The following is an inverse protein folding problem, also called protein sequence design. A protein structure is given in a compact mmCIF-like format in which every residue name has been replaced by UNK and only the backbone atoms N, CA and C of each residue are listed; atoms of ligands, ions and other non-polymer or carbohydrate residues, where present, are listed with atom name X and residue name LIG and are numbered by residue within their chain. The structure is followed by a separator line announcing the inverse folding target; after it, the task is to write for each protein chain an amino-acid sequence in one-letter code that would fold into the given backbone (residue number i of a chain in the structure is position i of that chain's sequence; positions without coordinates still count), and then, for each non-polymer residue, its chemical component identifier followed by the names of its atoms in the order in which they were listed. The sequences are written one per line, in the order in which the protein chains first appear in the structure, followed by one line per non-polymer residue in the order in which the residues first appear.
data_IF_312691302008
#
_entry.id   IF_312691302008
#
_cell.length_a   1.000
_cell.length_b   1.000
_cell.length_c   1.000
_cell.angle_alpha   90.00
_cell.angle_beta   90.00
_cell.angle_gamma   90.00
#
_symmetry.space_group_name_H-M   'P 1'
#
loop_
_entity.id
_entity.type
_entity.pdbx_description
1 polymer ?
#
# COMPACT_ATOMS: atom_id res chain seq x y z
N UNK A 1 18.95 13.54 -14.76
CA UNK A 1 18.30 11.88 -13.68
C UNK A 1 16.59 12.28 -13.27
N UNK A 2 16.91 13.22 -12.24
CA UNK A 2 15.55 13.69 -11.63
C UNK A 2 14.23 13.83 -12.67
N UNK A 3 14.58 14.80 -13.92
CA UNK A 3 13.79 14.75 -14.36
C UNK A 3 13.27 13.48 -15.55
N UNK A 4 14.19 12.65 -15.87
CA UNK A 4 13.77 11.71 -16.76
C UNK A 4 12.42 10.68 -15.71
N UNK A 5 12.84 10.90 -14.76
CA UNK A 5 12.69 9.74 -13.45
C UNK A 5 11.05 10.28 -13.16
N UNK A 6 10.97 11.51 -12.96
CA UNK A 6 9.51 12.73 -12.90
C UNK A 6 8.10 12.15 -14.30
N UNK A 7 8.64 12.48 -15.11
CA UNK A 7 8.87 12.08 -16.67
C UNK A 7 8.03 10.86 -16.68
N UNK A 8 9.03 9.86 -16.06
CA UNK A 8 8.28 8.20 -16.34
C UNK A 8 7.25 7.72 -15.06
N UNK A 9 7.30 8.86 -13.81
CA UNK A 9 6.92 8.13 -13.06
C UNK A 9 5.89 6.80 -13.09
N UNK A 10 4.77 7.49 -13.85
CA UNK A 10 3.42 6.50 -13.55
C UNK A 10 4.12 5.33 -14.33
N UNK A 11 4.56 5.15 -15.09
CA UNK A 11 5.43 4.25 -16.01
C UNK A 11 6.11 2.85 -15.44
N UNK A 12 7.14 3.82 -14.31
CA UNK A 12 7.69 3.19 -13.80
C UNK A 12 7.37 2.78 -12.82
N UNK A 13 6.07 3.03 -11.98
CA UNK A 13 5.59 2.41 -10.86
C UNK A 13 4.74 1.26 -11.02
N UNK A 14 3.86 1.83 -12.34
CA UNK A 14 2.89 0.65 -12.57
C UNK A 14 3.88 -0.56 -13.36
N UNK A 15 4.53 -0.75 -14.26
CA UNK A 15 5.74 -1.25 -14.45
C UNK A 15 6.07 -2.23 -13.44
N UNK A 16 6.58 -1.64 -12.47
CA UNK A 16 6.99 -2.79 -10.88
C UNK A 16 5.84 -3.60 -10.56
N UNK A 17 4.86 -2.83 -10.15
CA UNK A 17 3.71 -3.08 -9.35
C UNK A 17 3.23 -4.59 -10.27
N UNK A 18 3.11 -4.76 -11.58
CA UNK A 18 2.75 -5.51 -12.72
C UNK A 18 3.89 -6.47 -12.42
N UNK A 19 5.03 -6.20 -12.56
CA UNK A 19 6.74 -7.31 -12.36
C UNK A 19 6.23 -7.84 -11.25
N UNK A 20 5.94 -7.41 -9.88
CA UNK A 20 5.47 -8.18 -8.81
C UNK A 20 4.72 -8.80 -8.83
N UNK A 21 3.40 -8.73 -9.48
CA UNK A 21 2.04 -9.13 -9.75
C UNK A 21 1.78 -10.54 -10.36
N UNK A 22 2.93 -10.35 -12.04
CA UNK A 22 2.94 -11.31 -12.34
C UNK A 22 4.02 -12.60 -11.91
N UNK A 23 5.10 -11.71 -11.48
CA UNK A 23 6.33 -12.95 -10.94
C UNK A 23 5.12 -13.94 -9.70
N UNK A 24 4.54 -13.00 -9.14
CA UNK A 24 3.59 -13.46 -8.22
C UNK A 24 2.60 -15.19 -8.65
N UNK A 25 2.11 -14.50 -9.66
CA UNK A 25 1.37 -15.59 -10.59
C UNK A 25 1.91 -16.67 -11.02
N UNK A 26 3.33 -16.89 -11.58
CA UNK A 26 4.14 -17.27 -12.34
C UNK A 26 4.77 -18.73 -11.35
N UNK A 27 5.05 -17.77 -10.18
CA UNK A 27 5.46 -18.62 -8.43
C UNK A 27 4.01 -18.93 -7.57
N UNK A 28 3.06 -18.91 -8.23
CA UNK A 28 1.86 -19.79 -7.67
C UNK A 28 1.45 -20.70 -7.54
N UNK A 29 2.09 -21.43 -7.62
CA UNK A 29 1.93 -23.36 -7.87
C UNK A 29 2.76 -23.33 -6.53
N UNK A 30 4.03 -22.64 -6.36
CA UNK A 30 4.89 -22.75 -5.00
C UNK A 30 3.84 -22.52 -4.14
N UNK A 31 3.28 -21.27 -3.91
CA UNK A 31 3.18 -20.38 -2.50
C UNK A 31 1.42 -21.42 -2.19
N UNK A 32 0.52 -21.85 -3.01
CA UNK A 32 -1.18 -22.00 -3.06
C UNK A 32 -1.10 -22.57 -1.86
N UNK A 33 -0.59 -23.07 -1.14
CA UNK A 33 -0.74 -23.98 0.17
C UNK A 33 -0.14 -23.10 1.38
N UNK A 34 0.01 -22.23 1.37
CA UNK A 34 0.81 -20.92 2.30
C UNK A 34 -0.33 -19.97 2.49
N UNK A 35 -0.07 -18.96 3.32
CA UNK A 35 -0.81 -17.46 3.72
C UNK A 35 -0.14 -16.59 2.39
N UNK A 36 0.86 -17.12 2.05
CA UNK A 36 1.25 -16.01 -0.08
C UNK A 36 0.74 -16.01 -0.42
N UNK A 37 -0.47 -16.60 -0.80
CA UNK A 37 -1.64 -17.19 -1.62
C UNK A 37 -1.90 -15.74 -1.85
N UNK A 38 -2.87 -15.39 -0.63
CA UNK A 38 -3.51 -13.87 -0.37
C UNK A 38 -2.26 -13.12 -1.10
N UNK A 39 -1.24 -13.14 -0.44
CA UNK A 39 -0.55 -11.79 -0.99
C UNK A 39 0.07 -11.43 -2.26
N UNK A 40 -0.06 -12.65 -3.30
CA UNK A 40 0.01 -12.93 -4.24
C UNK A 40 -1.52 -12.25 -5.11
N UNK A 41 -2.32 -12.13 -4.57
CA UNK A 41 -3.88 -11.98 -4.70
C UNK A 41 -4.08 -10.86 -4.20
N UNK A 42 -3.56 -9.87 -3.61
CA UNK A 42 -3.69 -8.40 -3.33
C UNK A 42 -2.77 -7.71 -4.31
N UNK A 43 -1.25 -8.09 -4.43
CA UNK A 43 -0.55 -7.68 -5.57
C UNK A 43 -1.12 -7.48 -6.97
N UNK A 44 -1.99 -8.50 -7.16
CA UNK A 44 -2.81 -7.58 -8.50
C UNK A 44 -3.76 -7.31 -8.05
N UNK A 45 -4.73 -6.79 -7.00
CA UNK A 45 -5.72 -6.55 -6.80
C UNK A 45 -4.86 -4.76 -6.94
N UNK A 46 -3.91 -4.30 -6.11
CA UNK A 46 -3.54 -3.56 -5.98
C UNK A 46 -2.63 -2.89 -7.47
N UNK A 47 -2.04 -3.68 -7.94
CA UNK A 47 -1.64 -3.28 -9.63
C UNK A 47 -2.75 -2.74 -10.46
N UNK A 48 -4.08 -3.60 -10.54
CA UNK A 48 -5.29 -3.33 -10.71
C UNK A 48 -6.06 -1.70 -10.67
N UNK A 49 -5.78 -1.82 -8.96
CA UNK A 49 -6.53 -0.33 -8.27
C UNK A 49 -5.87 0.73 -8.91
N UNK A 50 -4.52 0.71 -8.81
CA UNK A 50 -3.55 1.64 -9.23
C UNK A 50 -3.93 2.20 -10.54
N UNK A 51 -4.51 0.94 -11.84
CA UNK A 51 -4.49 1.39 -12.88
C UNK A 51 -5.68 2.04 -12.89
N UNK A 52 -6.50 1.80 -12.45
CA UNK A 52 -8.03 2.20 -12.60
C UNK A 52 -7.47 3.90 -11.76
N UNK A 53 -7.36 4.12 -10.96
CA UNK A 53 -6.86 5.44 -10.27
C UNK A 53 -6.30 6.51 -11.70
N UNK A 54 -5.77 5.62 -12.63
CA UNK A 54 -5.10 6.31 -14.10
C UNK A 54 -6.46 7.49 -14.88
N UNK A 55 -7.70 6.82 -14.55
CA UNK A 55 -8.65 7.07 -15.01
C UNK A 55 -8.92 9.10 -15.12
N UNK A 56 -8.69 9.81 -13.73
CA UNK A 56 -8.67 10.85 -13.63
C UNK A 56 -7.54 11.60 -14.90
N UNK A 57 -7.04 11.31 -15.37
CA UNK A 57 -5.71 11.85 -16.62
C UNK A 57 -6.88 12.12 -17.80
N UNK A 58 -8.06 11.03 -17.94
CA UNK A 58 -8.96 11.48 -19.08
C UNK A 58 -10.10 12.11 -18.73
N UNK A 59 -10.21 12.57 -17.36
CA UNK A 59 -11.22 14.03 -17.06
C UNK A 59 -10.46 15.62 -16.64
N UNK A 60 -10.47 15.32 -18.30
CA UNK A 60 -9.97 16.98 -18.57
C UNK A 60 -11.09 17.66 -19.64
N UNK A 61 -11.08 18.58 -19.87
CA UNK A 61 -11.92 19.62 -21.07
C UNK A 61 -11.79 18.78 -22.14
N UNK A 62 -11.03 18.21 -23.05
CA UNK A 62 -11.09 17.57 -23.69
C UNK A 62 -10.90 16.13 -24.09
N UNK A 63 -11.28 15.74 -23.09
CA UNK A 63 -10.82 14.18 -23.03
C UNK A 63 -12.32 13.25 -22.97
N UNK A 64 -11.99 12.17 -22.93
CA UNK A 64 -13.64 11.65 -22.78
C UNK A 64 -14.03 11.22 -21.53
N UNK A 65 -13.65 11.47 -20.66
CA UNK A 65 -13.94 11.88 -19.23
C UNK A 65 -14.03 13.26 -18.82
N UNK A 66 -14.32 14.46 -19.95
CA UNK A 66 -14.71 15.36 -19.20
C UNK A 66 -16.30 15.76 -18.58
N UNK A 67 -17.11 14.38 -18.73
CA UNK A 67 -18.46 15.09 -18.44
C UNK A 67 -18.16 14.29 -16.75
N UNK A 68 -16.60 13.88 -16.22
CA UNK A 68 -16.91 13.94 -14.55
C UNK A 68 -16.44 14.92 -14.04
N UNK A 69 -15.81 16.11 -14.67
CA UNK A 69 -15.79 17.58 -14.47
C UNK A 69 -16.56 17.97 -13.12
N UNK A 70 -16.62 18.61 -11.98
CA UNK A 70 -17.23 19.39 -11.19
C UNK A 70 -18.27 17.88 -10.69
N UNK A 71 -18.22 16.62 -10.86
CA UNK A 71 -19.18 15.08 -10.00
C UNK A 71 -17.46 14.91 -8.70
N UNK A 72 -18.57 14.27 -8.11
CA UNK A 72 -17.58 13.55 -6.78
C UNK A 72 -16.85 12.83 -7.63
N UNK A 73 -16.37 12.31 -8.69
CA UNK A 73 -15.58 11.46 -9.04
C UNK A 73 -14.52 11.79 -10.40
N UNK A 74 -14.61 13.64 -9.60
CA UNK A 74 -13.23 14.38 -10.72
C UNK A 74 -11.84 14.05 -10.12
N UNK A 75 -11.86 13.60 -8.97
CA UNK A 75 -10.68 13.11 -8.42
C UNK A 75 -10.72 11.05 -8.11
N UNK A 76 -9.47 10.71 -7.77
CA UNK A 76 -9.57 9.23 -7.87
C UNK A 76 -9.34 9.09 -5.92
N UNK A 77 -9.44 9.98 -5.01
CA UNK A 77 -9.64 9.87 -3.67
C UNK A 77 -10.29 9.25 -3.11
N UNK A 78 -11.64 9.17 -3.54
CA UNK A 78 -12.61 7.97 -3.14
C UNK A 78 -12.27 6.34 -2.76
N UNK A 79 -11.50 6.09 -4.81
CA UNK A 79 -10.93 5.06 -4.83
C UNK A 79 -9.81 4.77 -3.79
N UNK A 80 -8.36 5.51 -3.98
CA UNK A 80 -7.85 5.42 -3.28
C UNK A 80 -8.02 5.18 -1.98
N UNK A 81 -8.53 5.84 -0.93
CA UNK A 81 -8.93 6.38 0.49
C UNK A 81 -9.55 4.35 0.58
N UNK A 82 -10.38 4.10 -0.32
CA UNK A 82 -10.83 2.72 -0.25
C UNK A 82 -9.91 1.60 -0.13
N UNK A 83 -9.27 1.43 -1.47
CA UNK A 83 -8.56 0.17 -1.51
C UNK A 83 -6.96 0.19 -0.77
N UNK A 84 -6.74 1.47 -0.81
CA UNK A 84 -5.47 1.67 -0.52
C UNK A 84 -5.05 2.24 1.60
N UNK A 85 -5.96 2.96 1.75
CA UNK A 85 -5.80 3.88 3.00
C UNK A 85 -6.61 2.46 3.98
N UNK A 86 -7.98 1.70 3.62
CA UNK A 86 -8.35 1.31 4.67
C UNK A 86 -8.25 -0.55 3.80
N UNK A 87 -8.64 -0.61 2.58
CA UNK A 87 -8.14 -1.77 1.94
C UNK A 87 -7.08 -2.52 2.44
N UNK A 88 -5.52 -1.79 2.29
CA UNK A 88 -4.38 -2.36 2.28
C UNK A 88 -4.52 -2.89 3.91
N UNK A 89 -4.49 -2.17 4.88
CA UNK A 89 -4.39 -1.92 6.11
C UNK A 89 -5.43 -3.40 6.86
N UNK A 90 -6.63 -3.44 6.04
CA UNK A 90 -7.86 -4.68 6.45
C UNK A 90 -7.15 -5.69 5.79
N UNK A 91 -6.32 -5.72 4.41
CA UNK A 91 -5.85 -7.19 4.07
C UNK A 91 -4.71 -7.28 4.73
N UNK A 92 -3.45 -6.81 5.40
CA UNK A 92 -2.56 -6.91 6.15
C UNK A 92 -2.67 -7.12 7.62
N UNK A 93 -3.70 -6.63 7.92
CA UNK A 93 -4.48 -7.01 9.54
C UNK A 93 -4.91 -8.56 9.23
N UNK A 94 -5.60 -8.94 8.45
CA UNK A 94 -5.74 -10.18 7.82
C UNK A 94 -4.87 -11.17 8.04
N UNK A 95 -3.77 -10.87 6.95
CA UNK A 95 -2.60 -11.75 6.34
C UNK A 95 -1.76 -12.12 7.86
N UNK A 96 -1.42 -11.10 8.41
CA UNK A 96 -0.90 -11.25 9.60
C UNK A 96 -1.36 -12.25 10.85
N UNK A 97 -2.32 -11.95 10.99
CA UNK A 97 -3.57 -12.95 11.48
C UNK A 97 -3.40 -14.44 11.04
N UNK A 98 -3.15 -14.95 9.63
CA UNK A 98 -2.99 -16.14 9.10
C UNK A 98 -1.52 -16.40 9.35
N UNK A 99 -0.32 -15.79 9.07
CA UNK A 99 1.30 -16.40 9.82
C UNK A 99 1.14 -16.18 10.93
N UNK A 100 1.02 -15.43 11.75
CA UNK A 100 1.33 -14.93 13.40
C UNK A 100 1.15 -16.56 14.07
N UNK A 101 1.84 -17.01 15.11
CA UNK A 101 1.79 -18.23 15.55
C UNK A 101 0.82 -18.08 17.09
N UNK A 102 1.15 -17.06 17.74
CA UNK A 102 0.54 -16.46 19.46
C UNK A 102 -0.64 -16.30 18.92
N UNK A 103 -1.56 -16.74 19.71
CA UNK A 103 -3.00 -16.24 19.72
C UNK A 103 -3.44 -15.15 20.31
N UNK A 104 -2.48 -14.43 21.45
CA UNK A 104 -2.50 -12.98 21.80
C UNK A 104 -1.94 -12.02 20.98
N UNK A 105 -1.02 -12.23 20.47
CA UNK A 105 -0.88 -11.30 18.63
C UNK A 105 -1.54 -11.14 17.90
N UNK A 106 -2.35 -12.48 17.24
CA UNK A 106 -3.58 -12.78 16.60
C UNK A 106 -4.81 -11.45 17.19
N UNK A 107 -5.13 -12.07 18.73
CA UNK A 107 -6.04 -11.01 19.04
C UNK A 107 -5.89 -9.55 19.24
N UNK A 108 -4.63 -9.46 19.32
CA UNK A 108 -3.92 -8.12 19.22
C UNK A 108 -4.33 -7.11 18.05
N UNK A 109 -4.09 -7.89 16.99
CA UNK A 109 -4.42 -7.39 15.31
C UNK A 109 -5.85 -7.35 15.11
N UNK A 110 -6.87 -8.59 15.45
CA UNK A 110 -8.16 -8.46 15.68
C UNK A 110 -9.06 -7.34 16.15
N UNK A 111 -8.61 -6.77 16.94
CA UNK A 111 -9.24 -5.88 18.04
C UNK A 111 -8.89 -4.75 17.15
N UNK A 112 -7.58 -4.47 17.13
CA UNK A 112 -7.24 -3.00 16.96
C UNK A 112 -7.71 -2.85 15.29
N UNK A 113 -8.01 -3.50 14.26
CA UNK A 113 -7.99 -3.96 12.85
C UNK A 113 -9.89 -3.48 12.83
N UNK A 114 -10.31 -4.07 13.85
CA UNK A 114 -11.95 -3.94 13.72
C UNK A 114 -12.45 -2.65 14.41
N UNK A 115 -11.34 -2.45 15.39
CA UNK A 115 -11.34 -0.62 15.91
C UNK A 115 -11.29 -0.09 14.70
N UNK A 116 -10.11 -0.07 13.99
CA UNK A 116 -10.06 1.29 13.16
C UNK A 116 -10.94 1.11 11.90
N UNK A 117 -11.41 -0.46 11.13
CA UNK A 117 -12.71 -0.17 10.84
C UNK A 117 -13.66 0.29 10.95
N UNK A 118 -13.88 -0.02 12.06
CA UNK A 118 -15.85 0.94 12.62
C UNK A 118 -15.59 2.80 12.78
N UNK A 119 -14.09 3.03 13.08
CA UNK A 119 -13.48 4.21 13.14
C UNK A 119 -13.42 4.67 12.08
N UNK A 120 -12.85 3.92 10.68
CA UNK A 120 -12.53 4.48 9.62
C UNK A 120 -14.34 4.86 8.76
N UNK A 121 -15.25 4.14 8.78
CA UNK A 121 -16.62 4.15 8.28
C UNK A 121 -17.42 4.97 8.97
N UNK A 122 -17.25 5.25 10.35
CA UNK A 122 -17.69 6.35 10.85
C UNK A 122 -17.28 7.57 10.51
N UNK A 123 -15.70 7.98 10.63
CA UNK A 123 -15.04 8.83 10.01
C UNK A 123 -15.69 10.00 8.48
N UNK A 124 -15.76 8.39 7.60
CA UNK A 124 -16.46 8.88 6.02
C UNK A 124 -17.74 9.20 6.41
N UNK A 125 -18.45 8.35 7.16
CA UNK A 125 -20.07 8.85 6.66
C UNK A 125 -20.05 10.48 7.66
N UNK A 126 -19.54 10.65 8.62
CA UNK A 126 -19.44 11.93 9.17
C UNK A 126 -18.30 13.27 8.55
N UNK A 127 -17.34 12.73 7.45
CA UNK A 127 -16.69 13.67 6.35
C UNK A 127 -17.28 13.34 4.79
N UNK A 128 -18.60 13.32 4.26
CA UNK A 128 -18.90 12.27 3.42
C UNK A 128 -18.06 13.13 2.12
N UNK A 129 -18.46 14.90 2.05
CA UNK A 129 -17.96 15.06 1.07
C UNK A 129 -16.57 15.19 0.97
N UNK A 130 -16.04 15.49 1.61
CA UNK A 130 -14.23 15.27 1.92
C UNK A 130 -13.72 14.17 1.15
N UNK A 131 -14.50 12.99 1.76
CA UNK A 131 -14.47 11.75 1.13
C UNK A 131 -13.50 11.44 -0.39
N UNK A 132 -14.63 12.26 -1.22
CA UNK A 132 -14.46 12.49 -2.85
C UNK A 132 -13.22 13.59 -3.11
N UNK A 133 -12.83 13.98 -2.03
CA UNK A 133 -12.28 15.60 -2.22
C UNK A 133 -10.75 15.53 -1.93
N UNK A 134 -10.61 14.65 -0.69
CA UNK A 134 -8.87 14.53 -0.06
C UNK A 134 -8.53 12.81 0.54
N UNK A 135 -7.49 13.27 0.46
CA UNK A 135 -6.53 11.95 1.32
C UNK A 135 -7.23 12.26 3.38
N UNK A 136 -7.57 11.35 3.90
CA UNK A 136 -7.43 11.60 5.41
C UNK A 136 -6.46 11.23 5.96
N UNK A 137 -5.78 12.21 6.07
CA UNK A 137 -4.36 12.13 7.41
C UNK A 137 -4.69 11.32 8.52
N UNK A 138 -5.88 11.39 9.09
CA UNK A 138 -5.76 11.24 10.41
C UNK A 138 -6.32 9.21 10.19
N UNK A 139 -6.89 8.83 9.06
CA UNK A 139 -6.75 7.39 8.64
C UNK A 139 -5.13 6.50 8.36
N UNK A 140 -4.66 7.51 7.29
CA UNK A 140 -3.17 6.95 7.07
C UNK A 140 -2.46 6.82 8.55
N UNK A 141 -2.53 7.65 9.62
CA UNK A 141 -1.52 7.38 10.63
C UNK A 141 -2.11 6.44 11.29
N UNK A 142 -3.43 6.31 11.97
CA UNK A 142 -4.10 5.08 12.56
C UNK A 142 -3.54 3.78 11.94
N UNK A 143 -4.07 3.85 10.65
CA UNK A 143 -3.57 2.68 9.73
C UNK A 143 -1.67 2.56 9.94
N UNK A 144 -1.06 3.18 9.84
CA UNK A 144 0.52 3.11 9.48
C UNK A 144 0.51 2.72 11.03
N UNK A 145 -0.18 2.63 12.27
CA UNK A 145 -0.13 1.87 13.46
C UNK A 145 -0.33 0.86 13.34
N UNK A 146 -1.26 0.02 13.20
CA UNK A 146 -1.44 -1.12 12.93
C UNK A 146 -0.84 -2.04 11.58
N UNK A 147 -0.11 -0.86 10.75
CA UNK A 147 0.92 -1.86 10.02
C UNK A 147 2.08 -2.23 11.03
N UNK A 148 2.78 -1.48 11.62
CA UNK A 148 3.76 -1.35 12.87
C UNK A 148 3.11 -2.33 13.90
N UNK A 149 2.12 -2.37 14.07
CA UNK A 149 1.25 -3.74 15.39
C UNK A 149 1.81 -4.56 14.59
N UNK A 150 1.33 -5.30 13.42
CA UNK A 150 1.09 -6.39 12.41
C UNK A 150 3.13 -6.57 12.30
N UNK A 151 3.52 -5.94 11.86
CA UNK A 151 5.19 -6.36 11.85
C UNK A 151 6.27 -6.30 12.97
N UNK A 152 5.79 -5.51 13.93
CA UNK A 152 6.99 -5.63 15.34
C UNK A 152 6.31 -7.19 15.71
N UNK A 153 5.02 -7.33 15.91
CA UNK A 153 4.44 -8.85 16.73
C UNK A 153 5.06 -9.66 15.50
N UNK A 154 4.78 -9.77 14.87
CA UNK A 154 5.63 -10.79 13.39
C UNK A 154 7.52 -10.75 14.02
N UNK A 155 8.02 -9.87 13.66
CA UNK A 155 9.58 -10.05 14.33
C UNK A 155 9.92 -10.33 15.85
N UNK A 156 9.18 -9.99 16.85
CA UNK A 156 9.11 -10.84 17.81
C UNK A 156 8.78 -11.91 17.85
N UNK A 157 7.56 -12.73 17.37
CA UNK A 157 7.54 -13.93 17.30
C UNK A 157 8.90 -14.55 16.46
N UNK A 158 9.62 -14.24 15.84
CA UNK A 158 10.97 -14.44 14.75
C UNK A 158 11.76 -14.33 16.00
N UNK A 159 11.97 -13.13 16.52
CA UNK A 159 13.56 -13.30 17.32
C UNK A 159 13.11 -14.18 18.84
N UNK A 160 11.69 -14.62 19.00
CA UNK A 160 11.25 -15.77 20.20
C UNK A 160 11.43 -17.50 19.70
N UNK A 161 12.14 -17.38 17.82
CA UNK A 161 11.82 -18.62 17.26
C UNK A 161 13.08 -19.10 17.14
N UNK A 162 13.34 -20.50 16.76
CA UNK A 162 14.54 -21.28 16.20
C UNK A 162 14.17 -20.30 14.85
N UNK A 163 13.80 -19.83 14.18
CA UNK A 163 13.80 -19.60 12.59
C UNK A 163 14.36 -18.15 12.89
N UNK A 164 14.83 -17.88 14.05
CA UNK A 164 16.16 -16.49 13.47
C UNK A 164 16.95 -17.30 12.78
N UNK A 165 17.59 -18.73 12.31
CA UNK A 165 18.39 -18.86 11.69
C UNK A 165 18.28 -18.89 10.48
N UNK A 166 16.88 -18.53 9.94
CA UNK A 166 16.96 -19.18 8.55
C UNK A 166 15.37 -18.44 8.21
N UNK A 167 15.32 -16.80 8.96
CA UNK A 167 14.14 -15.71 8.34
C UNK A 167 14.83 -15.29 7.24
N UNK A 168 15.72 -15.00 6.53
CA UNK A 168 16.26 -14.72 5.35
C UNK A 168 15.75 -15.55 4.57
N UNK A 169 15.58 -16.71 4.42
CA UNK A 169 14.62 -17.28 3.50
C UNK A 169 12.85 -17.34 3.51
N UNK A 170 12.31 -17.00 4.69
CA UNK A 170 11.23 -16.63 4.91
C UNK A 170 10.63 -15.16 4.09
N UNK A 171 9.49 -15.67 3.20
CA UNK A 171 9.38 -14.46 2.25
C UNK A 171 8.05 -13.55 3.63
N UNK A 172 7.47 -14.09 4.35
CA UNK A 172 6.82 -13.29 5.43
C UNK A 172 7.77 -12.11 5.80
N UNK A 173 9.45 -12.85 6.28
CA UNK A 173 9.81 -11.51 6.41
C UNK A 173 10.76 -10.33 5.76
N UNK A 174 9.99 -10.92 4.57
CA UNK A 174 10.43 -9.99 3.34
C UNK A 174 9.56 -8.79 3.55
N UNK A 175 8.36 -9.17 3.34
CA UNK A 175 6.69 -8.74 3.66
C UNK A 175 6.53 -7.80 4.66
N UNK A 176 7.18 -8.35 5.74
CA UNK A 176 7.05 -7.55 6.91
C UNK A 176 8.06 -6.34 7.00
N UNK A 177 9.75 -6.48 6.63
CA UNK A 177 10.21 -5.20 6.86
C UNK A 177 10.02 -4.65 5.40
N UNK A 178 9.66 -4.89 4.09
CA UNK A 178 9.34 -3.84 3.10
C UNK A 178 8.32 -3.04 3.32
N UNK A 179 6.70 -3.78 3.90
CA UNK A 179 5.54 -3.01 4.39
C UNK A 179 6.43 -1.58 5.58
N UNK A 180 6.65 -2.27 6.42
CA UNK A 180 7.08 -1.45 7.58
C UNK A 180 7.93 -0.75 7.31
N UNK A 181 9.33 -0.64 6.34
CA UNK A 181 9.50 0.44 6.39
C UNK A 181 9.00 1.42 5.30
N UNK A 182 8.28 1.00 4.36
CA UNK A 182 7.24 1.71 3.35
C UNK A 182 6.74 2.72 4.42
N UNK A 183 6.01 2.33 5.00
CA UNK A 183 4.58 3.18 5.94
C UNK A 183 5.27 4.12 7.05
N UNK A 184 6.79 3.46 7.19
CA UNK A 184 7.67 4.39 8.46
C UNK A 184 7.95 5.18 7.18
N UNK A 185 8.39 5.70 6.27
CA UNK A 185 8.49 6.85 5.22
C UNK A 185 7.55 7.48 4.98
N UNK A 186 6.46 6.33 4.18
CA UNK A 186 5.25 7.66 3.74
C UNK A 186 4.78 8.44 5.10
N UNK A 187 4.31 7.44 6.08
CA UNK A 187 3.45 8.36 6.54
C UNK A 187 3.52 9.66 7.42
N UNK A 188 5.00 9.58 7.51
CA UNK A 188 5.19 11.24 7.97
C UNK A 188 5.18 12.33 6.47
N UNK A 189 5.03 11.62 5.57
CA UNK A 189 5.07 12.93 4.76
C UNK A 189 3.28 13.61 4.25
N UNK A 190 2.30 12.79 5.27
CA UNK A 190 1.35 13.07 4.90
C UNK A 190 0.79 14.44 5.85
N UNK A 191 1.79 14.54 6.50
CA UNK A 191 2.15 15.68 7.30
C UNK A 191 2.17 17.03 6.52
N UNK A 192 2.88 16.82 5.34
CA UNK A 192 3.08 17.82 4.73
C UNK A 192 2.44 18.38 3.33
N UNK A 193 1.05 16.92 3.28
CA UNK A 193 -0.26 17.68 2.29
C UNK A 193 -0.51 18.42 1.55
N UNK A 194 -0.45 19.50 3.26
CA UNK A 194 -0.78 20.90 2.77
C UNK A 194 0.16 22.00 1.78
N UNK A 195 1.09 20.88 1.47
CA UNK A 195 2.16 21.71 0.64
C UNK A 195 1.65 21.51 -0.53
N UNK A 196 1.19 19.94 -0.41
CA UNK A 196 0.21 19.41 -2.10
C UNK A 196 -1.24 19.97 -2.22
N UNK A 197 -1.36 21.37 -3.00
CA UNK A 197 -2.86 21.35 -3.31
C UNK A 197 -2.81 21.02 -4.53
N UNK A 198 -3.92 19.41 -5.21
CA UNK A 198 -4.05 19.05 -5.94
C UNK A 198 -5.52 19.51 -6.66
N UNK A 199 -5.65 20.68 -7.65
CA UNK A 199 -7.04 20.89 -8.55
C UNK A 199 -7.02 20.70 -9.71
N UNK A 200 -7.28 20.47 -10.66
CA UNK A 200 -7.46 19.57 -11.79
C UNK A 200 -7.52 21.08 -12.40
N UNK A 201 -6.70 21.83 -12.82
CA UNK A 201 -6.36 22.90 -14.03
C UNK A 201 -5.94 24.29 -13.40
N UNK A 202 -5.33 23.84 -11.98
CA UNK A 202 -4.75 24.81 -11.70
C UNK A 202 -3.17 24.28 -11.20
N UNK A 203 -2.06 25.45 -11.28
CA UNK A 203 -0.78 25.10 -11.14
C UNK A 203 -0.55 24.51 -9.83
N UNK A 204 0.51 24.50 -9.68
CA UNK A 204 1.00 23.66 -8.48
C UNK A 204 1.49 24.57 -7.22
N UNK A 205 0.89 24.62 -6.48
CA UNK A 205 1.46 25.77 -5.42
C UNK A 205 2.69 25.61 -5.27
N UNK A 206 3.53 24.24 -4.56
CA UNK A 206 5.26 24.42 -4.25
C UNK A 206 5.34 22.93 -5.14
N UNK A 207 5.92 23.33 -6.37
CA UNK A 207 6.64 22.28 -7.36
C UNK A 207 7.93 22.02 -6.78
N UNK A 208 8.55 22.44 -6.15
CA UNK A 208 10.15 21.76 -4.94
C UNK A 208 9.49 20.71 -4.39
N UNK A 209 8.54 20.91 -3.41
CA UNK A 209 7.90 19.90 -2.49
C UNK A 209 6.84 18.62 -3.22
N UNK A 210 6.32 18.88 -4.05
CA UNK A 210 5.90 18.49 -5.34
C UNK A 210 6.86 17.11 -5.74
N UNK A 211 8.02 17.61 -6.48
CA UNK A 211 9.12 16.79 -7.18
C UNK A 211 9.51 16.39 -6.18
N UNK A 212 9.71 16.95 -4.84
CA UNK A 212 10.22 15.57 -3.48
C UNK A 212 9.72 14.74 -3.34
N UNK A 213 8.47 14.97 -2.47
CA UNK A 213 7.08 13.69 -2.59
C UNK A 213 7.03 13.07 -3.89
N UNK A 214 6.85 13.12 -4.64
CA UNK A 214 6.88 12.38 -6.44
C UNK A 214 8.32 10.96 -6.22
N UNK A 215 9.28 11.86 -5.75
CA UNK A 215 10.73 11.06 -6.16
C UNK A 215 10.57 10.00 -4.48
N UNK A 216 10.34 10.52 -3.55
CA UNK A 216 10.09 10.39 -2.20
C UNK A 216 9.58 8.60 -2.89
N UNK A 217 8.28 8.69 -3.21
CA UNK A 217 7.07 7.71 -2.94
C UNK A 217 7.73 6.80 -4.28
N UNK A 218 8.08 7.31 -5.55
CA UNK A 218 9.06 6.22 -6.49
C UNK A 218 9.98 5.44 -5.98
N UNK A 219 10.96 5.97 -5.02
CA UNK A 219 12.03 4.98 -4.27
C UNK A 219 11.48 4.06 -3.67
N UNK A 220 10.33 4.79 -2.63
CA UNK A 220 9.83 3.68 -1.85
C UNK A 220 9.13 2.42 -2.31
N UNK A 221 8.04 3.06 -3.54
CA UNK A 221 7.51 1.98 -4.73
C UNK A 221 8.74 0.92 -4.66
N UNK A 222 9.98 1.88 -5.83
CA UNK A 222 10.92 0.99 -6.58
C UNK A 222 11.16 -0.06 -5.45
N UNK A 223 11.67 0.30 -4.25
CA UNK A 223 12.19 -0.41 -3.13
C UNK A 223 11.10 -1.77 -2.64
N UNK A 224 10.07 -1.23 -2.81
CA UNK A 224 9.37 -2.34 -2.37
C UNK A 224 8.66 -3.45 -3.02
N UNK A 225 8.78 -2.87 -4.40
CA UNK A 225 8.13 -4.02 -5.67
C UNK A 225 9.34 -4.74 -5.82
N UNK A 226 10.41 -4.31 -6.07
CA UNK A 226 11.30 -5.00 -6.33
C UNK A 226 12.10 -6.39 -5.41
N UNK A 227 11.79 -5.74 -3.88
CA UNK A 227 11.80 -6.41 -3.25
C UNK A 227 10.89 -7.59 -2.92
N UNK A 228 10.10 -7.31 -3.18
CA UNK A 228 8.45 -8.31 -3.35
C UNK A 228 8.73 -9.28 -5.03
N UNK A 229 9.46 -8.80 -6.11
CA UNK A 229 9.53 -9.74 -6.82
C UNK A 229 10.92 -10.64 -6.78
N UNK A 230 12.09 -10.15 -6.38
CA UNK A 230 13.08 -10.94 -5.07
C UNK A 230 13.16 -11.71 -4.38
N UNK A 231 11.98 -11.83 -3.09
CA UNK A 231 11.58 -12.66 -2.26
C UNK A 231 10.69 -13.87 -3.27
N UNK A 232 9.55 -13.89 -3.95
CA UNK A 232 9.02 -14.26 -4.23
C UNK A 232 9.66 -15.35 -5.52
N UNK A 233 10.51 -15.09 -5.95
CA UNK A 233 11.90 -15.74 -6.82
C UNK A 233 12.60 -16.70 -5.55
N UNK A 234 13.39 -15.75 -4.63
CA UNK A 234 14.32 -16.40 -3.90
C UNK A 234 13.95 -17.00 -2.81
N UNK A 235 12.86 -16.92 -1.80
CA UNK A 235 12.37 -17.33 -0.42
C UNK A 235 12.23 -18.99 -0.87
N UNK A 236 12.09 -19.40 0.60
CA UNK A 236 11.85 -21.23 0.15
C UNK A 236 9.96 -20.99 0.98
N UNK A 237 9.40 -22.33 0.86
CA UNK A 237 8.02 -22.50 1.33
C UNK A 237 8.37 -22.07 2.75
N UNK A 238 7.19 -21.57 3.58
CA UNK A 238 7.12 -21.58 4.79
C UNK A 238 7.25 -22.51 5.48
N UNK A 239 6.45 -23.52 5.31
CA UNK A 239 6.86 -25.64 5.39
C UNK A 239 8.28 -26.20 5.40
N UNK A 240 9.14 -25.48 4.90
CA UNK A 240 10.06 -26.05 4.63
C UNK A 240 11.41 -25.35 5.44
N UNK A 241 11.40 -24.89 6.49
CA UNK A 241 11.92 -23.51 6.68
C UNK A 241 11.25 -23.71 8.78
#
# INVERSE_FOLDING_TARGET
MSNFLLDNYHLITYSLEFLAAVTGLFFYKKYKNTAAKYFIYFLWFIAISDTLCYYTQYVKPDRFLSFLIGTKFEKNHWWSNLYWVIGAIMFFSFYYRKILKTELHKRMIKVASYGFFAFSLIYIALNWDAFFNQFFFVLDLLGALIIFLCAVLYFIEILLSEKILVFYKSLNFYISAVIFIWWLIIAPLTFYDVYYKYEIGVGVFDKAFVDLRFQIFLFANLFMYLTYTFALIWCKLENEL
#
